data_IF_342639724369
#
_entry.id   IF_342639724369
#
_cell.length_a   1.000
_cell.length_b   1.000
_cell.length_c   1.000
_cell.angle_alpha   90.00
_cell.angle_beta   90.00
_cell.angle_gamma   90.00
#
_symmetry.space_group_name_H-M   'P 1'
#
loop_
_entity.id
_entity.type
_entity.pdbx_description
1 polymer ?
#
# COMPACT_ATOMS: atom_id res chain seq x y z
N UNK A 1 14.54 -15.70 -13.33
CA UNK A 1 13.96 -14.47 -12.65
C UNK A 1 13.76 -14.29 -11.49
N UNK A 2 13.89 -12.98 -11.29
CA UNK A 2 13.74 -12.96 -9.18
C UNK A 2 12.24 -12.75 -9.08
N UNK A 3 12.26 -12.92 -7.53
CA UNK A 3 10.94 -12.75 -6.97
C UNK A 3 10.30 -11.04 -7.88
N UNK A 4 11.26 -10.07 -7.34
CA UNK A 4 10.83 -8.87 -7.46
C UNK A 4 10.32 -8.66 -9.12
N UNK A 5 11.18 -9.56 -10.38
CA UNK A 5 10.77 -9.70 -11.57
C UNK A 5 9.07 -10.38 -11.63
N UNK A 6 9.08 -11.39 -11.01
CA UNK A 6 7.42 -12.08 -11.14
C UNK A 6 6.36 -11.16 -10.27
N UNK A 7 6.53 -10.39 -9.20
CA UNK A 7 6.19 -9.33 -8.66
C UNK A 7 5.22 -8.18 -9.49
N UNK A 8 6.08 -7.63 -10.50
CA UNK A 8 6.73 -6.75 -11.21
C UNK A 8 5.41 -7.14 -12.48
N UNK A 9 6.16 -8.31 -13.11
CA UNK A 9 5.26 -8.68 -14.06
C UNK A 9 3.62 -9.20 -13.53
N UNK A 10 3.34 -9.49 -12.59
CA UNK A 10 2.01 -9.72 -12.07
C UNK A 10 1.25 -8.63 -12.32
N UNK A 11 1.87 -7.49 -11.68
CA UNK A 11 0.80 -6.28 -12.10
C UNK A 11 1.09 -5.97 -13.55
N UNK A 12 1.58 -6.30 -14.32
CA UNK A 12 1.47 -5.30 -15.67
C UNK A 12 0.63 -6.38 -16.71
N UNK A 13 0.46 -7.99 -16.20
CA UNK A 13 -0.33 -9.20 -16.82
C UNK A 13 -1.63 -9.04 -15.61
N UNK A 14 -1.86 -8.30 -14.79
CA UNK A 14 -3.45 -8.38 -14.62
C UNK A 14 -3.48 -6.92 -15.16
N UNK A 15 -2.85 -5.69 -14.78
CA UNK A 15 -3.39 -4.45 -15.57
C UNK A 15 -3.64 -5.02 -16.87
N UNK A 16 -2.89 -5.85 -18.04
CA UNK A 16 -3.02 -6.00 -19.63
C UNK A 16 -4.71 -6.69 -19.73
N UNK A 17 -4.69 -7.71 -18.64
CA UNK A 17 -6.45 -8.73 -18.13
C UNK A 17 -7.13 -7.57 -17.88
N UNK A 18 -7.14 -6.75 -17.17
CA UNK A 18 -8.12 -5.54 -17.00
C UNK A 18 -8.23 -4.66 -18.52
N UNK A 19 -7.36 -4.75 -19.25
CA UNK A 19 -7.86 -3.98 -20.78
C UNK A 19 -8.58 -4.71 -21.41
N UNK A 20 -7.84 -5.83 -21.86
CA UNK A 20 -9.11 -7.11 -22.11
C UNK A 20 -9.98 -7.41 -22.19
N UNK A 21 -10.59 -7.13 -20.69
CA UNK A 21 -12.04 -7.00 -20.06
C UNK A 21 -12.61 -5.72 -20.71
N UNK A 22 -12.14 -4.56 -21.59
CA UNK A 22 -12.64 -3.55 -21.62
C UNK A 22 -13.17 -2.38 -20.63
N UNK A 23 -12.05 -3.00 -19.64
CA UNK A 23 -12.55 -1.55 -18.36
C UNK A 23 -11.55 -0.79 -18.46
N UNK A 24 -11.92 0.88 -19.02
CA UNK A 24 -11.06 1.65 -19.31
C UNK A 24 -10.56 2.44 -18.60
N UNK A 25 -11.97 3.44 -18.22
CA UNK A 25 -12.45 4.33 -16.67
C UNK A 25 -12.12 3.94 -15.77
N UNK A 26 -12.08 2.79 -15.40
CA UNK A 26 -11.91 2.75 -13.56
C UNK A 26 -10.45 2.21 -13.48
N UNK A 27 -9.96 2.12 -12.56
CA UNK A 27 -8.77 1.64 -11.59
C UNK A 27 -8.76 1.63 -10.15
N UNK A 28 -7.76 1.16 -9.59
CA UNK A 28 -7.30 0.86 -8.60
C UNK A 28 -6.05 0.94 -7.91
N UNK A 29 -5.66 1.38 -6.58
CA UNK A 29 -4.30 1.25 -6.34
C UNK A 29 -4.43 -0.48 -5.61
N UNK A 30 -2.96 -0.88 -5.31
CA UNK A 30 -2.72 -2.34 -5.05
C UNK A 30 -1.28 -2.09 -4.18
N UNK A 31 -1.56 -2.69 -3.10
CA UNK A 31 -0.36 -2.70 -2.66
C UNK A 31 -0.71 -4.95 -2.28
N UNK A 32 0.53 -5.58 -2.18
CA UNK A 32 0.47 -6.90 -2.31
C UNK A 32 1.88 -7.01 -1.39
N UNK A 33 1.15 -7.82 -0.27
CA UNK A 33 2.41 -8.37 0.76
C UNK A 33 2.41 -9.84 0.85
N UNK A 34 3.84 -10.47 0.22
CA UNK A 34 4.31 -11.73 0.32
C UNK A 34 5.20 -11.83 1.08
N UNK A 35 5.03 -13.26 2.24
CA UNK A 35 5.73 -13.87 2.97
C UNK A 35 6.10 -14.99 2.16
N UNK A 36 7.64 -15.11 1.99
CA UNK A 36 8.19 -16.27 1.65
C UNK A 36 9.63 -17.10 2.71
N UNK A 37 9.49 -18.15 3.07
CA UNK A 37 10.56 -19.00 3.39
C UNK A 37 11.74 -19.02 2.61
N UNK A 38 13.29 -18.42 2.67
CA UNK A 38 13.70 -18.17 2.08
C UNK A 38 15.26 -18.91 2.59
N UNK A 39 15.32 -20.29 2.62
CA UNK A 39 16.50 -20.81 3.25
C UNK A 39 16.56 -20.89 4.99
N UNK A 40 17.27 -19.84 5.26
CA UNK A 40 16.94 -19.60 6.94
C UNK A 40 16.32 -18.60 7.39
N UNK A 41 15.52 -17.82 6.73
CA UNK A 41 15.16 -16.55 6.26
C UNK A 41 13.45 -16.67 6.18
N UNK A 42 12.74 -15.65 7.03
CA UNK A 42 11.39 -15.27 6.52
C UNK A 42 11.33 -14.03 5.83
N UNK A 43 10.72 -13.80 4.88
CA UNK A 43 11.06 -12.79 4.00
C UNK A 43 10.03 -12.72 3.43
N UNK A 44 9.85 -11.11 3.49
CA UNK A 44 8.73 -9.92 3.20
C UNK A 44 8.71 -9.37 1.76
N UNK A 45 8.06 -9.48 0.72
CA UNK A 45 8.17 -8.54 -0.24
C UNK A 45 7.23 -7.78 -0.22
N UNK A 46 6.97 -6.48 -0.22
CA UNK A 46 5.91 -5.59 -0.84
C UNK A 46 5.70 -4.75 -2.00
N UNK A 47 4.83 -4.99 -2.60
CA UNK A 47 4.80 -4.18 -3.75
C UNK A 47 3.73 -3.41 -3.76
N UNK A 48 3.76 -2.16 -4.23
CA UNK A 48 3.06 -1.06 -4.41
C UNK A 48 3.02 -0.15 -5.36
N UNK A 49 1.49 -0.23 -6.17
CA UNK A 49 0.95 0.71 -7.01
C UNK A 49 -0.11 1.55 -6.68
N UNK A 50 0.12 2.79 -6.25
CA UNK A 50 -1.06 3.70 -5.92
C UNK A 50 -0.80 4.52 -4.65
N UNK A 51 -1.77 5.00 -3.66
CA UNK A 51 -1.50 5.91 -2.00
C UNK A 51 -1.73 4.74 -0.95
N UNK A 52 -2.44 3.76 -1.30
CA UNK A 52 -2.50 2.38 -0.34
C UNK A 52 -1.44 2.52 0.39
N UNK A 53 -1.25 2.05 1.38
CA UNK A 53 0.55 1.75 2.18
C UNK A 53 0.37 0.71 3.14
N UNK A 54 1.59 -0.09 2.94
CA UNK A 54 2.13 -0.84 3.97
C UNK A 54 3.11 -0.37 4.96
N UNK A 55 2.96 -0.78 6.52
CA UNK A 55 3.83 -0.07 7.28
C UNK A 55 4.49 -1.68 8.68
N UNK A 56 5.57 -1.29 8.41
CA UNK A 56 6.17 -2.47 9.65
C UNK A 56 6.43 -1.91 10.88
N UNK A 57 6.02 -2.53 11.95
CA UNK A 57 6.15 -1.99 13.16
C UNK A 57 7.18 -3.13 13.95
N UNK A 58 8.28 -2.36 14.40
CA UNK A 58 9.35 -3.68 15.15
C UNK A 58 9.28 -2.64 16.86
N UNK A 59 9.57 -3.27 17.42
CA UNK A 59 9.85 -2.93 18.84
C UNK A 59 10.58 -2.00 19.25
N UNK A 60 11.02 -1.03 18.11
CA UNK A 60 11.88 0.20 18.40
C UNK A 60 11.52 1.40 17.27
N UNK A 61 10.44 0.93 16.39
CA UNK A 61 10.09 2.11 15.47
C UNK A 61 9.17 1.44 14.43
N UNK A 62 8.33 2.40 13.81
CA UNK A 62 7.84 2.40 12.78
C UNK A 62 8.86 2.15 11.11
N UNK A 63 8.09 1.36 9.93
CA UNK A 63 8.97 1.74 8.93
C UNK A 63 8.17 1.15 7.51
N UNK A 64 8.27 2.20 6.76
CA UNK A 64 7.68 2.02 5.54
C UNK A 64 7.75 0.73 4.84
N UNK A 65 7.23 -0.28 4.43
CA UNK A 65 7.57 -1.03 3.10
C UNK A 65 7.05 -0.65 1.89
N UNK A 66 6.12 0.12 1.72
CA UNK A 66 5.90 0.73 0.47
C UNK A 66 6.11 2.38 0.59
N UNK A 67 5.88 3.03 -0.36
CA UNK A 67 5.79 4.29 -0.78
C UNK A 67 4.82 5.18 -1.70
N UNK A 68 3.77 5.87 -1.16
CA UNK A 68 2.88 6.72 -1.99
C UNK A 68 3.34 7.26 -3.42
N UNK A 69 2.48 6.86 -4.36
CA UNK A 69 2.79 7.19 -5.54
C UNK A 69 1.96 8.51 -6.03
N UNK A 70 1.84 10.04 -5.14
CA UNK A 70 1.22 11.17 -5.50
C UNK A 70 1.67 11.92 -6.64
N UNK A 71 1.03 12.48 -7.18
CA UNK A 71 1.50 13.29 -8.62
C UNK A 71 2.18 14.43 -8.62
N UNK A 72 1.91 14.54 -7.04
CA UNK A 72 3.05 15.71 -7.10
C UNK A 72 4.36 15.55 -6.26
N UNK A 73 5.04 14.58 -6.46
CA UNK A 73 6.48 14.19 -6.09
C UNK A 73 7.45 13.80 -7.33
N UNK A 74 8.52 14.80 -6.97
CA UNK A 74 9.17 15.25 -8.01
C UNK A 74 9.61 13.66 -9.22
N UNK A 75 9.72 13.00 -8.69
CA UNK A 75 9.99 11.52 -9.23
C UNK A 75 9.21 11.29 -10.33
N UNK A 76 7.51 11.21 -9.56
CA UNK A 76 6.31 11.60 -10.61
C UNK A 76 6.28 12.58 -11.68
N UNK A 77 5.87 13.46 -10.98
CA UNK A 77 5.78 14.49 -12.25
C UNK A 77 6.95 14.59 -12.99
N UNK A 78 8.32 14.07 -13.33
CA UNK A 78 9.46 13.59 -13.94
C UNK A 78 8.68 12.84 -15.16
N UNK A 79 8.39 11.48 -14.70
CA UNK A 79 7.85 10.35 -15.14
C UNK A 79 6.59 10.66 -16.15
N UNK A 80 5.78 10.97 -15.14
CA UNK A 80 4.62 11.88 -15.81
C UNK A 80 4.72 12.72 -17.39
N UNK A 81 5.55 13.99 -17.33
CA UNK A 81 6.40 14.65 -18.34
C UNK A 81 6.89 13.53 -19.52
N UNK A 82 7.69 12.75 -19.05
CA UNK A 82 8.03 12.11 -19.96
C UNK A 82 6.99 11.01 -20.98
N UNK A 83 6.45 10.63 -20.05
CA UNK A 83 5.17 10.37 -20.68
C UNK A 83 4.28 11.05 -21.49
N UNK A 84 4.23 12.35 -21.86
CA UNK A 84 4.02 13.22 -22.32
C UNK A 84 2.12 13.46 -21.27
N UNK A 85 2.34 13.48 -20.92
CA UNK A 85 1.14 14.39 -19.43
C UNK A 85 1.81 15.56 -18.88
N UNK A 86 1.08 15.87 -18.27
CA UNK A 86 1.19 16.84 -17.02
C UNK A 86 0.42 16.56 -15.83
N UNK A 87 0.82 17.41 -14.64
CA UNK A 87 0.27 17.25 -13.49
C UNK A 87 -0.12 18.97 -13.04
N UNK A 88 -1.70 18.73 -12.85
CA UNK A 88 -2.63 19.84 -12.41
C UNK A 88 -3.42 19.50 -10.93
N UNK A 89 -2.87 20.65 -10.08
CA UNK A 89 -3.78 20.14 -8.81
C UNK A 89 -3.86 18.80 -8.21
N UNK A 90 -2.42 18.81 -8.15
CA UNK A 90 -2.32 17.22 -7.58
C UNK A 90 -2.74 16.01 -8.27
N UNK A 91 -3.15 16.17 -9.49
CA UNK A 91 -3.95 14.83 -10.62
C UNK A 91 -3.07 15.42 -11.67
N UNK A 92 -2.82 13.93 -12.24
CA UNK A 92 -2.51 13.35 -13.66
C UNK A 92 -3.21 13.82 -15.16
N UNK A 93 -2.91 14.58 -15.89
CA UNK A 93 -3.62 15.57 -16.71
C UNK A 93 -4.60 16.13 -16.07
N UNK A 94 -4.50 16.69 -14.52
CA UNK A 94 -5.93 17.42 -13.85
C UNK A 94 -7.28 15.83 -13.61
N UNK A 95 -7.19 15.22 -13.86
CA UNK A 95 -8.13 13.83 -13.14
C UNK A 95 -7.66 13.06 -12.51
N UNK A 96 -6.63 12.55 -12.30
CA UNK A 96 -6.59 11.28 -11.59
C UNK A 96 -5.69 11.87 -10.08
N UNK A 97 -5.80 11.40 -8.89
CA UNK A 97 -5.58 11.97 -8.23
C UNK A 97 -3.97 11.29 -7.11
N UNK A 98 -3.54 9.67 -7.26
CA UNK A 98 -2.56 8.86 -7.86
C UNK A 98 -1.81 8.89 -9.28
N UNK A 99 -0.66 8.97 -9.41
CA UNK A 99 0.33 8.45 -10.41
C UNK A 99 0.49 7.07 -10.80
N UNK A 100 -0.20 5.95 -10.17
CA UNK A 100 0.14 4.84 -10.28
C UNK A 100 -1.51 4.03 -9.64
N UNK A 101 -1.56 3.11 -10.75
CA UNK A 101 -2.78 2.11 -10.53
C UNK A 101 -2.56 1.06 -11.63
N UNK A 102 -3.61 0.17 -11.27
CA UNK A 102 -3.80 -0.97 -12.14
C UNK A 102 -5.10 -0.35 -12.67
N UNK A 103 -5.43 -0.51 -13.86
CA UNK A 103 -6.52 0.14 -14.69
C UNK A 103 -6.47 1.47 -14.95
N UNK A 104 -7.14 2.40 -15.27
CA UNK A 104 -6.99 3.68 -15.48
C UNK A 104 -6.84 4.03 -17.00
N UNK A 105 -7.05 3.02 -18.07
CA UNK A 105 -6.35 3.12 -19.22
C UNK A 105 -6.29 4.30 -20.18
N UNK A 106 -7.53 4.56 -19.66
CA UNK A 106 -7.93 6.15 -20.52
C UNK A 106 -6.56 7.67 -20.42
N UNK A 107 -5.88 7.10 -19.01
CA UNK A 107 -4.44 7.67 -18.70
C UNK A 107 -3.18 7.26 -19.12
N UNK A 108 -3.40 6.11 -19.80
CA UNK A 108 -1.84 5.32 -20.02
C UNK A 108 -1.05 6.27 -21.07
N UNK A 109 -0.01 6.57 -20.98
CA UNK A 109 1.10 6.14 -19.88
C UNK A 109 1.07 6.59 -18.96
N UNK A 110 0.46 8.23 -18.84
CA UNK A 110 0.60 9.34 -17.82
C UNK A 110 0.81 8.48 -16.40
N UNK A 111 -0.70 7.65 -15.98
CA UNK A 111 -0.33 6.71 -15.31
C UNK A 111 0.27 5.09 -15.08
N UNK A 112 1.11 4.99 -14.42
CA UNK A 112 1.75 3.75 -14.14
C UNK A 112 1.00 2.32 -13.72
N UNK A 113 1.28 1.27 -14.31
CA UNK A 113 1.11 0.16 -13.55
C UNK A 113 2.19 -0.25 -12.95
N UNK A 114 3.07 -0.01 -12.98
CA UNK A 114 4.95 -0.36 -12.37
C UNK A 114 5.22 -0.36 -11.14
N UNK A 115 4.85 -1.15 -10.04
CA UNK A 115 5.13 -0.89 -8.78
C UNK A 115 6.33 -0.61 -8.07
N UNK A 116 6.64 0.00 -7.23
CA UNK A 116 7.31 -0.08 -6.37
C UNK A 116 7.58 -1.53 -5.58
N UNK A 117 9.01 -2.14 -5.59
CA UNK A 117 9.01 -3.52 -4.91
C UNK A 117 10.05 -3.21 -3.67
N UNK A 118 9.85 -3.58 -2.58
CA UNK A 118 10.60 -4.24 -1.54
C UNK A 118 10.93 -4.99 -0.70
N UNK A 119 12.14 -5.76 -0.44
CA UNK A 119 12.54 -6.44 0.14
C UNK A 119 13.00 -6.73 1.61
N UNK A 120 12.43 -7.25 2.75
CA UNK A 120 12.89 -7.18 4.13
C UNK A 120 12.66 -8.65 4.62
N UNK A 121 13.79 -8.72 5.26
CA UNK A 121 13.80 -9.53 6.04
C UNK A 121 13.72 -9.78 7.26
N UNK A 122 12.32 -10.83 7.84
CA UNK A 122 11.93 -10.59 9.01
C UNK A 122 12.75 -11.21 9.67
N UNK A 123 12.99 -10.21 11.13
CA UNK A 123 13.51 -10.57 12.48
C UNK A 123 12.48 -10.57 13.77
N UNK A 124 13.07 -11.35 15.00
CA UNK A 124 12.51 -11.66 16.10
C UNK A 124 11.65 -10.50 16.83
N UNK A 125 12.39 -9.34 16.38
CA UNK A 125 11.69 -7.88 16.81
C UNK A 125 10.55 -7.06 15.57
N UNK A 126 10.86 -8.14 14.63
CA UNK A 126 9.23 -7.06 13.86
C UNK A 126 7.85 -7.87 14.56
N UNK A 127 7.19 -7.07 14.80
CA UNK A 127 5.91 -7.39 15.75
C UNK A 127 4.91 -7.47 14.81
N UNK A 128 4.44 -6.67 13.68
CA UNK A 128 2.95 -6.80 12.73
C UNK A 128 3.01 -5.74 11.79
N UNK A 129 2.99 -5.86 10.53
CA UNK A 129 2.55 -5.82 9.41
C UNK A 129 1.22 -4.48 9.55
N UNK A 130 0.74 -3.45 9.10
CA UNK A 130 -0.39 -2.78 8.79
C UNK A 130 -0.50 -2.51 7.19
N UNK A 131 -1.69 -3.20 6.38
CA UNK A 131 -1.83 -2.10 5.17
C UNK A 131 -2.94 -1.72 5.02
N UNK A 132 -3.56 -0.53 4.58
CA UNK A 132 -4.33 0.31 4.73
C UNK A 132 -4.46 1.74 3.32
N UNK A 133 -5.80 1.58 3.23
CA UNK A 133 -5.87 2.68 2.17
C UNK A 133 -5.39 3.88 3.08
N UNK A 134 -5.52 5.00 1.79
CA UNK A 134 -5.76 6.39 2.32
C UNK A 134 -6.26 7.13 2.83
N UNK A 135 -7.85 6.72 3.17
CA UNK A 135 -8.78 6.58 4.39
C UNK A 135 -8.07 6.50 6.02
N UNK A 136 -7.39 5.71 5.65
CA UNK A 136 -6.44 5.69 7.09
C UNK A 136 -5.14 6.64 7.18
N UNK A 137 -4.41 6.85 5.98
CA UNK A 137 -2.91 7.39 5.86
C UNK A 137 -3.05 9.14 6.06
N UNK A 138 -4.37 9.22 5.55
CA UNK A 138 -4.90 11.06 5.40
C UNK A 138 -5.23 11.35 6.55
N UNK A 139 -5.39 10.68 7.90
CA UNK A 139 -5.97 11.03 8.88
C UNK A 139 -4.97 10.74 9.99
N UNK A 140 -3.72 9.49 9.85
CA UNK A 140 -2.97 9.15 11.05
C UNK A 140 -1.86 8.99 10.19
N UNK A 141 -0.46 9.36 10.85
CA UNK A 141 0.81 8.61 10.61
C UNK A 141 1.10 7.57 10.62
N UNK A 142 2.34 6.97 10.26
CA UNK A 142 2.63 5.88 10.30
C UNK A 142 2.91 5.21 11.55
N UNK A 143 3.41 6.08 12.66
CA UNK A 143 3.69 5.93 13.82
C UNK A 143 2.64 5.84 14.78
N UNK A 144 1.70 6.89 14.40
CA UNK A 144 0.28 6.88 15.40
C UNK A 144 -0.19 5.54 15.07
N UNK A 145 -0.40 5.25 13.94
CA UNK A 145 -1.12 3.77 13.66
C UNK A 145 -0.09 2.52 14.32
N UNK A 146 1.23 2.73 14.33
CA UNK A 146 1.59 1.46 14.87
C UNK A 146 1.59 1.19 16.42
N UNK A 147 1.91 2.57 17.01
CA UNK A 147 1.80 2.40 18.28
C UNK A 147 0.28 2.36 18.86
N UNK A 148 -0.86 2.73 18.32
CA UNK A 148 -2.22 2.25 18.61
C UNK A 148 -2.45 0.72 18.18
N UNK A 149 -2.00 0.27 17.22
CA UNK A 149 -2.36 -1.18 17.02
C UNK A 149 -0.95 -2.22 18.09
N UNK A 150 -0.57 -1.58 18.14
CA UNK A 150 0.52 -2.18 19.54
C UNK A 150 -0.01 -2.31 20.95
N UNK A 151 -0.62 -0.66 21.40
CA UNK A 151 -1.30 -0.82 22.43
C UNK A 151 -2.77 -1.66 22.50
N UNK A 152 -3.42 -1.54 21.21
CA UNK A 152 -4.81 -2.82 20.93
C UNK A 152 -4.10 -3.98 21.38
N UNK A 153 -3.09 -4.99 20.59
CA UNK A 153 -2.57 -6.18 21.02
C UNK A 153 -2.32 -6.38 22.20
N UNK A 154 -1.67 -5.15 22.81
CA UNK A 154 -1.20 -5.63 24.09
C UNK A 154 -2.81 -5.87 25.63
N UNK A 155 -3.06 -5.32 25.54
CA UNK A 155 -4.31 -4.64 25.80
C UNK A 155 -5.27 -5.69 26.11
N UNK A 156 -5.68 -6.00 24.76
CA UNK A 156 -6.65 -7.24 24.72
C UNK A 156 -6.52 -8.58 24.90
N UNK A 157 -7.65 -9.32 25.67
CA UNK A 157 -7.32 -10.77 26.01
C UNK A 157 -7.99 -11.81 25.19
N UNK A 158 -8.64 -11.37 23.75
CA UNK A 158 -8.92 -12.20 23.29
C UNK A 158 -8.11 -13.32 22.62
N UNK A 159 -8.23 -14.53 21.99
CA UNK A 159 -7.68 -15.19 21.70
C UNK A 159 -6.69 -14.69 20.41
N UNK A 160 -5.49 -15.11 20.23
CA UNK A 160 -4.61 -14.91 18.91
C UNK A 160 -4.99 -15.06 17.40
N UNK A 161 -6.11 -15.43 17.40
CA UNK A 161 -6.64 -15.65 15.95
C UNK A 161 -7.42 -14.86 15.87
N UNK A 162 -8.04 -14.36 16.57
CA UNK A 162 -9.39 -12.99 16.65
C UNK A 162 -8.51 -11.56 16.44
N UNK A 163 -7.51 -11.32 17.06
CA UNK A 163 -6.51 -10.41 18.33
C UNK A 163 -6.14 -9.24 16.68
N UNK A 164 -5.34 -9.37 15.33
CA UNK A 164 -5.40 -9.05 14.30
C UNK A 164 -6.26 -8.28 13.70
N UNK A 165 -7.63 -9.10 13.30
CA UNK A 165 -9.24 -8.66 13.31
C UNK A 165 -9.79 -7.82 13.94
N UNK A 166 -9.87 -7.52 15.24
CA UNK A 166 -9.89 -6.82 16.40
C UNK A 166 -8.92 -5.27 16.04
N UNK A 167 -7.81 -5.40 16.52
CA UNK A 167 -6.90 -4.39 15.91
C UNK A 167 -7.31 -4.02 14.82
N UNK A 168 -7.53 -4.40 13.67
CA UNK A 168 -7.90 -3.65 12.14
C UNK A 168 -8.83 -2.88 12.48
N UNK A 169 -9.94 -3.31 12.75
CA UNK A 169 -11.63 -2.91 13.30
C UNK A 169 -11.34 -1.62 14.04
N UNK A 170 -10.25 -1.97 14.89
CA UNK A 170 -10.39 -1.02 16.14
C UNK A 170 -9.37 0.52 15.19
N UNK A 171 -8.49 0.08 14.35
CA UNK A 171 -7.55 0.96 14.07
C UNK A 171 -8.61 1.60 12.27
N UNK A 172 -9.22 1.14 11.91
CA UNK A 172 -10.37 1.85 11.37
C UNK A 172 -11.50 2.66 11.48
N UNK A 173 -11.98 2.21 13.24
CA UNK A 173 -12.92 2.86 13.61
C UNK A 173 -12.23 4.30 14.31
N UNK A 174 -10.94 4.43 14.44
CA UNK A 174 -10.06 5.42 15.11
C UNK A 174 -9.64 6.22 13.66
N UNK A 175 -9.39 5.99 12.61
CA UNK A 175 -9.19 6.85 11.32
C UNK A 175 -11.13 7.56 11.06
N UNK A 176 -12.01 6.47 11.19
CA UNK A 176 -13.28 7.18 11.13
C UNK A 176 -13.70 8.09 11.86
N UNK A 177 -13.46 7.97 13.64
CA UNK A 177 -13.14 9.18 14.58
C UNK A 177 -12.33 10.04 14.52
N UNK A 178 -11.74 10.25 13.57
CA UNK A 178 -10.35 11.84 13.27
C UNK A 178 -11.10 11.66 11.78
N UNK A 179 -12.11 11.79 11.54
CA UNK A 179 -13.00 12.42 10.60
C UNK A 179 -12.44 12.02 9.06
N UNK A 180 -11.63 10.80 8.83
CA UNK A 180 -11.88 10.47 7.80
C UNK A 180 -13.36 10.26 7.04
N UNK A 181 -12.90 11.25 5.46
CA UNK A 181 -14.08 11.19 4.28
C UNK A 181 -14.20 10.19 3.16
N UNK A 182 -13.17 9.08 3.09
CA UNK A 182 -13.08 7.75 2.24
C UNK A 182 -13.66 6.94 2.83
N UNK A 183 -13.39 5.55 1.85
CA UNK A 183 -13.87 4.20 2.18
C UNK A 183 -12.05 3.95 3.35
N UNK A 184 -12.38 3.29 4.28
CA UNK A 184 -11.62 2.59 4.95
C UNK A 184 -10.91 1.20 4.98
N UNK A 185 -10.36 0.62 4.57
CA UNK A 185 -10.10 -0.51 4.67
C UNK A 185 -8.32 -0.77 5.47
N UNK A 186 -8.46 -1.74 7.04
CA UNK A 186 -6.95 -2.25 7.32
C UNK A 186 -6.83 -3.62 7.03
N UNK A 187 -5.85 -4.26 7.26
CA UNK A 187 -5.08 -5.62 7.33
C UNK A 187 -3.97 -5.38 8.41
N UNK A 188 -4.16 -5.71 9.22
CA UNK A 188 -3.20 -6.52 10.67
C UNK A 188 -2.32 -8.07 10.22
N UNK A 189 -1.28 -8.13 10.25
CA UNK A 189 -0.72 -9.22 10.07
C UNK A 189 0.51 -9.39 10.89
N UNK A 190 0.09 -10.34 12.00
CA UNK A 190 1.62 -10.44 13.68
C UNK A 190 2.37 -11.55 12.71
N UNK A 191 3.31 -11.59 13.31
CA UNK A 191 4.76 -12.44 12.94
C UNK A 191 4.74 -13.23 13.87
#
# INVERSE_FOLDING_TARGET
MTIEQHLQSAFHITDAQIRRRSILDSGSTAVVCMIRNERKDRVLYCSNAGDTRAVLTKADGVRRLSYDHKPGLDSEIERIRLAGGFVSDNRVNGVLAVSRALGDHHLKPSVSADPYISRTVLEDNDEFCIIACDGVWDVLTDHEAGTFVRRFLANDDSPMSEKPTLAAQALANLAFGQRSQDNITVIVIVF
#
